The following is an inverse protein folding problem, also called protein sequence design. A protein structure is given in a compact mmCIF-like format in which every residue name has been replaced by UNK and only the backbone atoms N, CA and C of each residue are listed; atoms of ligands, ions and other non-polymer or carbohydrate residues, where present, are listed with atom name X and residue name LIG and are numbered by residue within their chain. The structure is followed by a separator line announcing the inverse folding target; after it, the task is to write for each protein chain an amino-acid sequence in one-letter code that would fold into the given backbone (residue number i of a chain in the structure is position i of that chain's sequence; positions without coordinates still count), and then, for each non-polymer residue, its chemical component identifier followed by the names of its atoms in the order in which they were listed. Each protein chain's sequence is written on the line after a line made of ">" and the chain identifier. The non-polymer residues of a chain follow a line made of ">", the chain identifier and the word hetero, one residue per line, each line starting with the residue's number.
data_IF_511688611938
#
_entry.id   IF_511688611938
#
_cell.length_a   1.000
_cell.length_b   1.000
_cell.length_c   1.000
_cell.angle_alpha   90.00
_cell.angle_beta   90.00
_cell.angle_gamma   90.00
#
_symmetry.space_group_name_H-M   'P 1'
#
loop_
_entity.id
_entity.type
_entity.pdbx_description
1 polymer ?
#
# COMPACT_ATOMS: atom_id res chain seq x y z
N UNK A 1 8.99 12.25 -26.86
CA UNK A 1 9.41 11.53 -25.54
C UNK A 1 9.77 12.70 -24.38
N UNK A 2 8.85 12.93 -23.36
CA UNK A 2 9.62 13.37 -22.04
C UNK A 2 10.50 12.50 -21.12
N UNK A 3 11.24 13.09 -20.46
CA UNK A 3 11.89 12.16 -19.67
C UNK A 3 11.97 12.90 -18.19
N UNK A 4 11.63 11.68 -17.09
CA UNK A 4 11.62 11.70 -16.00
C UNK A 4 12.45 11.20 -15.00
N UNK A 5 13.37 12.10 -14.63
CA UNK A 5 14.58 11.46 -13.62
C UNK A 5 14.33 11.49 -12.35
N UNK A 6 13.73 9.89 -12.22
CA UNK A 6 13.71 10.04 -10.95
C UNK A 6 14.66 9.24 -10.31
N UNK A 7 15.66 9.14 -10.88
CA UNK A 7 16.93 8.60 -9.61
C UNK A 7 17.51 9.12 -8.87
N UNK A 8 17.78 7.88 -7.59
CA UNK A 8 17.87 8.81 -6.02
C UNK A 8 16.73 9.02 -5.09
N UNK A 9 15.73 9.60 -5.16
CA UNK A 9 14.70 10.28 -5.24
C UNK A 9 13.71 8.88 -4.19
N UNK A 10 13.27 9.34 -3.30
CA UNK A 10 12.85 8.44 -1.89
C UNK A 10 11.00 7.82 -2.61
N UNK A 11 10.76 6.67 -2.45
CA UNK A 11 8.99 6.75 -2.56
C UNK A 11 8.25 7.62 -1.37
N UNK A 12 7.34 8.12 -2.22
CA UNK A 12 6.64 7.87 -3.27
C UNK A 12 6.84 8.91 -4.43
N UNK A 13 7.80 9.51 -4.80
CA UNK A 13 8.03 10.91 -5.84
C UNK A 13 8.30 10.15 -7.33
N UNK A 14 9.18 9.03 -7.77
CA UNK A 14 8.95 8.62 -8.35
C UNK A 14 7.65 7.99 -9.32
N UNK A 15 7.03 7.89 -8.81
CA UNK A 15 5.35 7.56 -8.69
C UNK A 15 4.37 8.80 -9.34
N UNK A 16 4.45 9.83 -8.23
CA UNK A 16 4.25 10.87 -8.44
C UNK A 16 4.42 12.07 -9.44
N UNK A 17 6.23 12.02 -10.09
CA UNK A 17 6.48 12.71 -11.06
C UNK A 17 5.82 11.31 -12.37
N UNK A 18 5.57 10.57 -12.51
CA UNK A 18 5.47 9.68 -13.63
C UNK A 18 3.69 10.13 -13.69
N UNK A 19 3.05 9.65 -12.89
CA UNK A 19 1.77 10.12 -12.71
C UNK A 19 1.06 11.47 -13.10
N UNK A 20 1.93 12.74 -12.86
CA UNK A 20 2.16 13.78 -13.06
C UNK A 20 2.05 14.02 -15.28
N UNK A 21 2.91 13.62 -15.43
CA UNK A 21 3.45 13.65 -16.39
C UNK A 21 2.40 12.66 -17.62
N UNK A 22 1.42 11.78 -17.24
CA UNK A 22 0.66 11.41 -17.87
C UNK A 22 -0.57 12.03 -17.91
N UNK A 23 -0.83 12.30 -16.78
CA UNK A 23 -1.97 13.48 -16.85
C UNK A 23 -1.99 15.06 -17.26
N UNK A 24 -0.58 15.15 -17.68
CA UNK A 24 -0.50 16.36 -18.94
C UNK A 24 -0.93 15.85 -20.19
N UNK A 25 -1.10 14.79 -20.31
CA UNK A 25 -1.02 14.14 -21.90
C UNK A 25 -0.05 13.47 -22.63
N UNK A 26 1.04 13.40 -22.08
CA UNK A 26 2.11 12.62 -22.36
C UNK A 26 1.99 11.72 -23.01
N UNK A 27 1.82 11.15 -24.47
CA UNK A 27 1.48 9.77 -24.78
C UNK A 27 2.57 9.53 -24.80
N UNK A 28 3.70 9.41 -24.71
CA UNK A 28 4.69 8.60 -24.36
C UNK A 28 6.18 9.15 -23.27
N UNK A 29 6.34 8.23 -22.49
CA UNK A 29 7.74 8.77 -21.52
C UNK A 29 8.22 8.28 -21.40
N UNK A 30 9.66 8.84 -20.97
CA UNK A 30 10.73 8.13 -20.11
C UNK A 30 11.15 7.81 -18.76
N UNK A 31 11.22 6.94 -18.09
CA UNK A 31 11.61 7.04 -16.43
C UNK A 31 12.38 6.86 -16.24
N UNK A 32 13.46 7.43 -15.29
CA UNK A 32 14.31 7.02 -14.73
C UNK A 32 14.49 6.44 -13.51
N UNK A 33 14.83 5.21 -13.07
CA UNK A 33 14.68 4.90 -11.68
C UNK A 33 16.09 4.17 -11.10
N UNK A 34 16.54 4.10 -9.86
CA UNK A 34 17.59 3.57 -9.35
C UNK A 34 18.04 2.11 -8.84
N UNK A 35 16.35 1.94 -8.97
CA UNK A 35 16.20 0.18 -8.06
C UNK A 35 14.96 -0.50 -8.33
N UNK A 36 14.48 -1.92 -7.75
CA UNK A 36 13.23 -2.56 -8.26
C UNK A 36 12.05 -1.74 -7.61
N UNK A 37 12.15 -1.56 -6.58
CA UNK A 37 11.09 -0.79 -6.07
C UNK A 37 10.55 0.23 -6.82
N UNK A 38 10.61 0.95 -6.81
CA UNK A 38 10.09 2.52 -7.72
C UNK A 38 9.79 1.66 -8.86
N UNK A 39 10.45 0.75 -9.47
CA UNK A 39 10.21 0.11 -10.65
C UNK A 39 8.65 -0.78 -10.96
N UNK A 40 8.58 -1.72 -9.72
CA UNK A 40 7.71 -2.32 -9.77
C UNK A 40 6.44 -1.67 -9.40
N UNK A 41 6.41 -0.34 -8.40
CA UNK A 41 5.11 0.70 -8.04
C UNK A 41 4.76 1.62 -9.14
N UNK A 42 5.87 1.76 -10.46
CA UNK A 42 5.48 2.30 -11.33
C UNK A 42 4.40 1.42 -12.30
N UNK A 43 4.97 0.34 -12.65
CA UNK A 43 4.60 -0.75 -13.00
C UNK A 43 3.23 -0.86 -12.58
N UNK A 44 2.56 -1.49 -11.29
CA UNK A 44 1.60 -1.11 -10.88
C UNK A 44 0.57 0.35 -10.90
N UNK A 45 1.24 1.13 -11.04
CA UNK A 45 0.69 2.51 -11.80
C UNK A 45 0.15 2.36 -13.12
N UNK A 46 1.15 2.08 -14.09
CA UNK A 46 0.31 1.65 -15.32
C UNK A 46 -0.75 0.88 -15.93
N UNK A 47 -0.80 0.07 -15.05
CA UNK A 47 -1.44 -0.66 -15.53
C UNK A 47 -3.18 -0.42 -14.68
N UNK A 48 -3.42 0.77 -13.71
CA UNK A 48 -4.60 1.84 -14.09
C UNK A 48 -5.06 2.56 -14.66
N UNK A 49 -3.54 3.23 -15.18
CA UNK A 49 -3.66 4.31 -16.42
C UNK A 49 -3.85 3.17 -17.82
N UNK A 50 -3.89 2.29 -17.94
CA UNK A 50 -4.34 1.64 -19.49
C UNK A 50 -2.62 1.46 -20.39
N UNK A 51 -1.37 1.90 -19.86
CA UNK A 51 -0.32 1.94 -20.42
C UNK A 51 0.49 0.96 -20.68
N UNK A 52 1.53 0.79 -21.73
CA UNK A 52 2.38 0.06 -21.74
C UNK A 52 3.27 0.45 -21.46
N UNK A 53 4.33 -0.79 -20.74
CA UNK A 53 5.78 -0.10 -20.26
C UNK A 53 6.91 -1.44 -20.76
N UNK A 54 8.04 -0.58 -21.12
CA UNK A 54 9.12 -1.48 -21.51
C UNK A 54 10.25 -0.92 -20.81
N UNK A 55 10.56 -2.12 -19.92
CA UNK A 55 11.67 -2.11 -19.15
C UNK A 55 12.93 -2.43 -19.56
N UNK A 56 14.19 -1.61 -19.67
CA UNK A 56 15.52 -1.98 -19.73
C UNK A 56 16.43 -1.91 -18.58
N UNK A 57 17.10 -2.62 -18.37
CA UNK A 57 18.32 -2.38 -17.31
C UNK A 57 19.58 -1.37 -17.40
N UNK A 58 20.19 -0.28 -16.84
CA UNK A 58 20.88 0.57 -16.91
C UNK A 58 21.73 0.61 -15.70
N UNK A 59 23.23 1.14 -16.06
CA UNK A 59 24.01 1.11 -14.99
C UNK A 59 23.98 1.50 -14.00
N UNK A 60 22.76 2.15 -13.82
CA UNK A 60 22.31 3.16 -12.70
C UNK A 60 20.79 2.88 -11.86
N UNK A 61 20.29 1.85 -12.68
CA UNK A 61 19.54 1.42 -12.30
C UNK A 61 18.14 0.97 -13.22
N UNK A 62 16.99 1.49 -13.79
CA UNK A 62 16.04 0.93 -15.07
C UNK A 62 15.35 2.40 -15.16
N UNK A 63 15.46 2.00 -16.66
CA UNK A 63 14.99 2.79 -17.75
C UNK A 63 13.42 2.34 -18.35
N UNK A 64 12.38 2.59 -17.73
CA UNK A 64 11.01 2.31 -17.98
C UNK A 64 10.30 3.48 -19.49
N UNK A 65 9.95 2.88 -20.56
CA UNK A 65 9.65 3.42 -21.93
C UNK A 65 7.91 3.35 -21.81
N UNK A 66 7.16 4.56 -21.18
CA UNK A 66 5.70 4.09 -20.94
C UNK A 66 4.58 5.04 -22.01
N UNK A 67 3.81 3.92 -22.90
CA UNK A 67 3.21 4.39 -23.84
C UNK A 67 1.88 4.13 -23.57
N UNK A 68 0.97 5.05 -23.32
CA UNK A 68 -0.40 5.61 -23.15
C UNK A 68 -1.11 5.11 -24.34
N UNK A 69 -2.14 3.85 -23.82
CA UNK A 69 -3.39 4.04 -25.15
C UNK A 69 -4.77 4.66 -25.26
N UNK A 70 -4.69 5.58 -26.10
CA UNK A 70 -5.62 6.63 -26.28
C UNK A 70 -5.99 7.59 -24.97
N UNK A 71 -7.04 8.39 -25.27
CA UNK A 71 -7.30 9.36 -24.39
C UNK A 71 -7.87 9.07 -22.90
N UNK A 72 -6.83 9.86 -22.21
CA UNK A 72 -7.66 9.64 -20.76
C UNK A 72 -8.80 9.39 -20.37
N UNK A 73 -9.21 8.48 -19.61
CA UNK A 73 -10.53 8.53 -19.28
C UNK A 73 -10.58 9.25 -18.24
N UNK A 74 -11.59 10.55 -18.72
CA UNK A 74 -12.00 11.33 -18.08
C UNK A 74 -12.43 10.28 -16.49
N UNK A 75 -11.38 10.55 -15.74
CA UNK A 75 -12.05 10.33 -13.62
C UNK A 75 -13.26 10.64 -13.80
N UNK A 76 -14.00 9.61 -13.98
CA UNK A 76 -15.68 9.52 -13.37
C UNK A 76 -15.54 10.46 -12.58
N UNK A 77 -16.08 11.89 -12.19
CA UNK A 77 -15.89 12.95 -11.16
C UNK A 77 -16.59 12.08 -9.71
N UNK A 78 -15.48 12.44 -8.87
CA UNK A 78 -15.60 11.68 -7.23
C UNK A 78 -16.82 12.93 -7.14
N UNK A 79 -18.38 11.51 -7.02
CA UNK A 79 -19.59 12.44 -7.04
C UNK A 79 -19.74 12.24 -5.22
N UNK A 80 -19.39 13.44 -4.67
CA UNK A 80 -19.53 13.76 -3.11
C UNK A 80 -19.46 13.32 -1.94
N UNK A 81 -19.32 13.55 -0.71
CA UNK A 81 -19.36 12.99 0.46
C UNK A 81 -20.40 12.23 0.78
N UNK A 82 -20.43 10.84 0.28
CA UNK A 82 -21.50 9.90 0.87
C UNK A 82 -21.65 9.86 2.20
N UNK A 83 -22.94 10.09 2.52
CA UNK A 83 -23.46 9.46 4.02
C UNK A 83 -22.97 7.91 4.22
N UNK A 84 -22.48 7.42 5.44
CA UNK A 84 -21.94 6.62 5.41
C UNK A 84 -23.12 5.41 5.52
N UNK A 85 -22.96 4.40 3.88
CA UNK A 85 -23.75 3.19 4.05
C UNK A 85 -23.22 2.32 4.52
N UNK A 86 -24.52 1.72 5.14
CA UNK A 86 -24.40 0.04 5.43
C UNK A 86 -24.08 -0.71 4.72
N UNK A 87 -22.89 -0.91 4.92
CA UNK A 87 -22.11 -2.05 3.96
C UNK A 87 -20.61 -1.56 3.49
N UNK A 88 -20.47 -0.01 3.52
CA UNK A 88 -19.39 0.71 3.23
C UNK A 88 -17.88 -0.42 3.18
N UNK A 89 -16.90 -0.58 2.31
CA UNK A 89 -15.70 -1.37 2.57
C UNK A 89 -15.00 -0.87 4.03
N UNK A 90 -14.38 -1.26 5.24
CA UNK A 90 -13.80 -0.95 5.95
C UNK A 90 -12.12 -1.35 5.90
N UNK A 91 -11.34 -0.26 6.40
CA UNK A 91 -10.17 -0.34 6.08
C UNK A 91 -9.75 0.02 7.41
N UNK A 92 -8.65 -1.03 8.35
CA UNK A 92 -8.09 -0.97 9.34
C UNK A 92 -7.05 -0.22 9.21
N UNK A 93 -6.46 0.86 9.89
CA UNK A 93 -5.11 0.91 10.26
C UNK A 93 -4.75 0.64 11.72
N UNK A 94 -3.60 0.14 12.03
CA UNK A 94 -3.01 -0.61 13.27
C UNK A 94 -1.06 0.44 12.92
N UNK A 95 -1.43 1.00 14.15
CA UNK A 95 -0.01 1.71 14.18
C UNK A 95 0.76 1.58 15.66
N UNK A 96 0.21 0.69 16.18
CA UNK A 96 1.11 0.16 17.29
C UNK A 96 0.48 -1.62 17.68
N UNK A 97 1.77 -1.94 17.94
CA UNK A 97 1.66 -3.31 18.47
C UNK A 97 0.66 -3.97 20.13
N UNK A 98 0.18 -2.92 20.24
CA UNK A 98 -1.00 -2.76 21.33
C UNK A 98 -1.94 -1.91 21.47
N UNK A 99 -2.94 -2.14 22.35
CA UNK A 99 -4.33 -1.01 22.37
C UNK A 99 -4.08 -0.11 23.59
N UNK A 100 -3.99 0.70 24.00
CA UNK A 100 -4.08 2.00 25.04
C UNK A 100 -2.46 1.93 25.49
N UNK A 101 -2.25 2.57 26.77
CA UNK A 101 -0.74 3.15 27.25
C UNK A 101 -0.07 1.99 27.60
N UNK A 102 -1.21 0.83 28.79
CA UNK A 102 0.03 0.00 29.22
C UNK A 102 0.64 -0.96 28.68
N UNK A 103 1.60 -1.35 28.58
CA UNK A 103 2.67 -2.53 27.84
C UNK A 103 1.55 -3.60 27.81
N UNK A 104 1.10 -4.48 29.15
CA UNK A 104 0.85 -5.78 29.31
C UNK A 104 -0.32 -6.13 29.05
N UNK A 105 -1.23 -4.82 29.70
CA UNK A 105 -2.74 -4.93 29.15
C UNK A 105 -3.34 -4.65 27.75
N UNK A 106 -2.00 -3.73 26.92
CA UNK A 106 -2.58 -3.52 25.55
C UNK A 106 -2.34 -4.60 24.74
N UNK A 107 -1.08 -5.25 25.20
CA UNK A 107 -0.54 -6.74 24.05
C UNK A 107 -1.76 -7.59 24.55
N UNK A 108 -2.83 -7.88 25.87
CA UNK A 108 -3.63 -8.24 25.68
C UNK A 108 -4.52 -8.00 25.02
N UNK A 109 -5.05 -6.91 25.06
CA UNK A 109 -6.86 -6.51 23.93
C UNK A 109 -5.50 -6.60 23.05
N UNK A 110 -4.54 -6.14 22.04
CA UNK A 110 -4.43 -6.24 20.72
C UNK A 110 -4.19 -7.83 20.19
N UNK A 111 -3.73 -8.90 20.85
CA UNK A 111 -3.61 -10.35 20.65
C UNK A 111 -5.54 -10.96 21.00
N UNK A 112 -5.71 -10.58 21.73
CA UNK A 112 -7.61 -10.43 21.66
C UNK A 112 -8.49 -9.81 20.67
N UNK A 113 -8.00 -8.82 20.23
CA UNK A 113 -8.73 -8.49 19.12
C UNK A 113 -8.39 -8.62 17.98
N UNK A 114 -7.32 -9.09 17.41
CA UNK A 114 -6.31 -9.66 15.98
C UNK A 114 -7.25 -11.56 15.78
N UNK A 115 -6.87 -12.15 16.92
CA UNK A 115 -7.31 -13.15 17.08
C UNK A 115 -8.66 -13.69 17.37
N UNK A 116 -9.67 -12.45 17.75
CA UNK A 116 -11.22 -12.02 17.14
C UNK A 116 -11.80 -11.62 15.96
N UNK A 117 -11.25 -10.92 15.13
CA UNK A 117 -11.28 -10.54 13.62
C UNK A 117 -11.71 -11.87 12.64
N UNK A 118 -11.66 -12.84 12.63
CA UNK A 118 -11.90 -13.50 11.64
C UNK A 118 -13.61 -14.38 12.01
N UNK A 119 -13.97 -14.18 13.23
CA UNK A 119 -15.12 -14.54 13.87
C UNK A 119 -16.25 -13.70 13.77
N UNK A 120 -15.40 -12.45 13.48
CA UNK A 120 -16.67 -11.09 13.40
C UNK A 120 -17.20 -11.27 12.20
N UNK A 121 -18.52 -10.39 12.08
CA UNK A 121 -19.73 -10.58 11.20
C UNK A 121 -19.33 -9.45 9.64
N UNK A 122 -18.63 -8.62 10.84
CA UNK A 122 -18.04 -7.87 9.71
C UNK A 122 -16.71 -7.88 9.14
N UNK A 123 -16.33 -8.06 8.48
CA UNK A 123 -14.54 -8.26 8.20
C UNK A 123 -14.10 -6.89 7.57
N UNK A 124 -13.07 -6.44 8.04
CA UNK A 124 -12.27 -5.45 7.03
C UNK A 124 -11.77 -6.33 5.70
N UNK A 125 -11.61 -5.26 4.60
CA UNK A 125 -11.39 -5.30 2.89
C UNK A 125 -9.97 -5.16 3.12
N UNK A 126 -9.25 -4.48 3.98
CA UNK A 126 -8.01 -4.41 4.49
C UNK A 126 -7.73 -3.68 5.63
N UNK A 127 -6.42 -4.70 6.07
CA UNK A 127 -5.62 -4.40 7.14
C UNK A 127 -4.25 -3.26 7.05
N UNK A 128 -3.70 -2.20 7.39
CA UNK A 128 -2.68 -1.25 7.19
C UNK A 128 -1.51 -1.72 8.32
N UNK A 129 -0.42 -2.06 8.45
CA UNK A 129 0.10 -2.05 9.67
C UNK A 129 1.34 -1.41 9.59
N UNK A 130 1.25 -0.22 10.16
CA UNK A 130 2.39 1.15 10.09
C UNK A 130 3.17 0.94 11.72
N UNK A 131 4.52 1.59 11.60
CA UNK A 131 4.94 1.82 12.72
C UNK A 131 4.89 0.71 13.54
N UNK A 132 4.87 0.43 15.25
CA UNK A 132 5.02 -0.49 15.78
C UNK A 132 4.00 -1.64 15.28
N UNK A 133 3.24 -0.96 14.47
CA UNK A 133 2.04 -2.01 14.19
C UNK A 133 2.59 -3.20 13.42
N UNK A 134 3.72 -3.18 12.34
CA UNK A 134 4.85 -3.83 11.58
C UNK A 134 4.89 -5.15 12.30
N UNK A 135 5.41 -5.04 13.72
CA UNK A 135 5.80 -6.11 14.70
C UNK A 135 4.52 -7.03 14.59
N UNK A 136 3.07 -6.96 14.62
CA UNK A 136 2.34 -8.12 14.40
C UNK A 136 2.20 -8.87 13.04
N UNK A 137 2.72 -8.22 12.16
CA UNK A 137 3.02 -8.91 10.79
C UNK A 137 4.24 -9.97 10.89
N UNK A 138 5.03 -10.06 11.34
CA UNK A 138 6.63 -10.37 11.90
C UNK A 138 6.75 -11.56 12.54
N UNK A 139 7.71 -12.56 12.13
CA UNK A 139 8.11 -13.60 13.32
C UNK A 139 8.46 -13.00 14.78
N UNK A 140 7.94 -14.40 14.97
CA UNK A 140 7.55 -14.41 17.20
C UNK A 140 5.97 -13.28 17.38
N UNK A 141 5.63 -12.94 16.32
CA UNK A 141 4.29 -12.30 16.64
C UNK A 141 3.23 -13.83 16.89
N UNK A 142 2.39 -13.39 17.66
CA UNK A 142 1.44 -14.29 18.64
C UNK A 142 -0.04 -14.55 17.81
N UNK A 143 -0.41 -13.43 17.08
CA UNK A 143 -1.29 -13.33 16.14
C UNK A 143 -1.19 -13.60 14.36
N UNK A 144 -0.18 -14.32 14.17
CA UNK A 144 0.36 -14.23 12.81
C UNK A 144 -0.83 -15.47 12.21
N UNK A 145 -1.38 -16.65 13.17
CA UNK A 145 -1.94 -17.34 12.83
C UNK A 145 -3.23 -17.19 12.22
N UNK A 146 -4.11 -15.55 13.05
CA UNK A 146 -5.68 -15.23 12.87
C UNK A 146 -5.08 -14.24 11.81
N UNK A 147 -3.90 -13.42 11.42
CA UNK A 147 -3.36 -13.13 10.16
C UNK A 147 -3.54 -13.29 9.16
N UNK A 148 -3.00 -14.76 9.16
CA UNK A 148 -3.39 -15.83 8.11
C UNK A 148 -4.40 -16.27 7.71
N UNK A 149 -5.18 -16.69 8.65
CA UNK A 149 -6.85 -16.91 7.93
C UNK A 149 -7.74 -15.87 7.54
N UNK A 150 -7.37 -14.50 8.06
CA UNK A 150 -7.80 -13.55 7.99
C UNK A 150 -7.46 -13.44 6.23
N UNK A 151 -6.66 -13.62 5.88
CA UNK A 151 -5.28 -13.35 4.31
C UNK A 151 -6.55 -14.44 3.44
N UNK A 152 -6.29 -15.93 3.93
CA UNK A 152 -7.29 -16.90 3.16
C UNK A 152 -8.83 -16.52 2.94
N UNK A 153 -9.39 -15.22 4.08
CA UNK A 153 -10.48 -15.02 3.61
C UNK A 153 -10.63 -13.64 3.20
N UNK A 154 -9.79 -13.50 2.21
CA UNK A 154 -10.06 -12.66 1.16
C UNK A 154 -9.83 -11.43 2.10
N UNK A 155 -8.55 -11.16 3.10
CA UNK A 155 -8.43 -9.66 3.65
C UNK A 155 -7.23 -9.46 3.60
N UNK A 156 -7.19 -7.84 2.63
CA UNK A 156 -5.88 -7.64 2.82
C UNK A 156 -4.98 -6.90 3.42
N UNK A 157 -3.63 -7.73 3.58
CA UNK A 157 -2.76 -7.12 4.83
C UNK A 157 -1.76 -6.42 4.19
N UNK A 158 -1.70 -5.48 4.57
CA UNK A 158 -0.19 -4.90 4.16
C UNK A 158 0.68 -4.24 5.52
N UNK A 159 2.10 -4.34 5.10
CA UNK A 159 2.78 -3.67 6.13
C UNK A 159 3.39 -2.55 5.30
N UNK A 160 3.87 -1.32 6.10
CA UNK A 160 4.81 -0.34 5.69
C UNK A 160 6.29 -0.77 5.48
N UNK A 161 6.28 -0.64 4.25
CA UNK A 161 8.12 -1.02 3.98
C UNK A 161 8.84 -0.03 4.68
N UNK A 162 9.08 0.59 5.11
CA UNK A 162 10.09 1.63 5.66
C UNK A 162 9.84 1.33 6.89
N UNK A 163 8.77 1.26 7.87
CA UNK A 163 8.94 0.71 9.02
C UNK A 163 9.30 -0.69 8.91
N UNK A 164 9.25 -1.81 8.39
CA UNK A 164 9.95 -2.73 8.35
C UNK A 164 11.30 -2.66 7.93
N UNK A 165 11.94 -1.76 7.29
CA UNK A 165 13.16 -1.63 7.18
C UNK A 165 13.71 -0.84 8.08
N UNK A 166 13.53 0.09 9.40
CA UNK A 166 13.27 0.93 10.10
C UNK A 166 14.00 0.07 11.64
N UNK A 167 12.90 -1.17 11.55
CA UNK A 167 13.31 -2.15 12.20
C UNK A 167 13.73 -3.43 12.22
N UNK A 168 14.84 -3.47 11.26
CA UNK A 168 15.22 -4.32 10.69
C UNK A 168 14.50 -5.81 10.20
N UNK A 169 12.95 -5.78 10.14
CA UNK A 169 12.33 -6.54 10.05
C UNK A 169 11.80 -7.21 8.65
N UNK A 170 12.28 -6.51 7.25
CA UNK A 170 11.47 -7.12 5.85
C UNK A 170 11.82 -9.01 5.99
N UNK A 171 13.26 -9.36 6.06
CA UNK A 171 13.30 -10.54 5.65
C UNK A 171 12.39 -11.51 6.90
N UNK A 172 12.05 -11.27 8.11
CA UNK A 172 11.01 -11.41 9.21
C UNK A 172 9.22 -11.29 9.09
N UNK A 173 9.19 -10.47 7.79
CA UNK A 173 7.53 -10.42 7.41
C UNK A 173 7.08 -11.89 7.38
N UNK A 174 5.67 -12.45 7.74
CA UNK A 174 5.71 -14.05 7.93
C UNK A 174 4.02 -14.08 7.41
N UNK A 175 3.20 -12.72 7.31
CA UNK A 175 2.03 -12.48 6.62
C UNK A 175 1.74 -11.14 5.90
N UNK A 176 0.85 -11.01 4.39
CA UNK A 176 0.56 -9.88 3.76
C UNK A 176 1.67 -9.23 2.96
N UNK A 177 1.56 -7.90 2.20
CA UNK A 177 2.51 -7.49 1.56
C UNK A 177 3.46 -6.18 1.57
N UNK A 178 4.06 -6.18 1.33
CA UNK A 178 5.28 -4.64 2.00
C UNK A 178 4.19 -3.95 0.93
N UNK A 179 3.93 -2.56 1.48
CA UNK A 179 3.35 -1.27 0.53
C UNK A 179 4.20 -0.51 0.87
N UNK A 180 4.02 0.83 0.17
CA UNK A 180 4.68 2.01 0.29
C UNK A 180 3.35 3.50 1.02
N UNK A 181 3.88 4.56 0.83
CA UNK A 181 3.09 5.66 1.50
C UNK A 181 1.97 6.08 0.15
N UNK A 182 1.82 5.95 -0.69
CA UNK A 182 1.49 6.62 -1.88
C UNK A 182 -0.15 5.49 -1.95
N UNK A 183 0.15 4.06 -1.53
CA UNK A 183 -0.75 3.29 -1.80
C UNK A 183 -1.67 3.38 -0.24
N UNK A 184 -0.97 3.43 0.96
CA UNK A 184 -1.39 3.81 1.85
C UNK A 184 -2.11 4.93 2.19
N UNK A 185 -1.63 6.23 0.88
CA UNK A 185 -2.64 7.44 1.35
C UNK A 185 -4.14 6.95 -0.05
N UNK A 186 -3.86 6.14 -1.23
CA UNK A 186 -5.12 5.99 -2.39
C UNK A 186 -5.70 4.96 -0.84
N UNK A 187 -5.47 4.19 -0.47
CA UNK A 187 -5.95 3.55 0.54
C UNK A 187 -7.17 4.13 2.00
N UNK A 188 -6.22 5.25 2.03
CA UNK A 188 -7.09 5.71 3.69
C UNK A 188 -8.05 6.77 3.04
N UNK A 189 -7.28 7.24 1.39
CA UNK A 189 -8.55 8.50 0.93
C UNK A 189 -9.84 7.80 0.01
N UNK A 190 -10.04 6.64 -0.09
CA UNK A 190 -10.70 6.19 -0.82
C UNK A 190 -12.43 5.94 -0.65
N UNK A 191 -13.06 7.37 -0.05
CA UNK A 191 -14.15 7.27 0.88
C UNK A 191 -14.37 5.80 1.48
N UNK A 192 -13.68 4.99 2.37
CA UNK A 192 -13.58 3.88 2.87
C UNK A 192 -14.62 4.62 4.66
N UNK A 193 -14.83 3.61 5.59
CA UNK A 193 -14.76 3.71 6.82
C UNK A 193 -13.47 3.30 7.34
N UNK A 194 -12.69 4.06 7.78
CA UNK A 194 -10.95 4.04 8.70
C UNK A 194 -11.13 4.27 10.03
N UNK A 195 -10.97 3.06 10.31
CA UNK A 195 -10.23 2.50 12.16
C UNK A 195 -9.49 2.87 12.14
N UNK A 196 -8.61 3.72 13.07
CA UNK A 196 -7.17 3.79 13.63
C UNK A 196 -7.42 2.62 14.60
N UNK A 197 -6.82 1.81 15.31
CA UNK A 197 -6.77 0.98 16.11
C UNK A 197 -5.07 1.40 17.24
#
# INVERSE_FOLDING_TARGET
>A
MKTVDARGLPCPQPVLLTKKALEKGENELEVLVSGDVPKENIKKLCSRYQCEIEEAKTSDGWRLVIRQKGAPREHQEESKPATPQTGAPVTLLITCNKIGENEELGKILMEGFINTLPSATNKPQRILFMNEGVFLTTEGSPVLSALKQLEEMGVEIRSCGTCLDFYNLKDKLRVGVITNMYDTVEALTSGQIITKI
#
